data_IF_651452223096
#
_entry.id   IF_651452223096
#
_cell.length_a   1.000
_cell.length_b   1.000
_cell.length_c   1.000
_cell.angle_alpha   90.00
_cell.angle_beta   90.00
_cell.angle_gamma   90.00
#
_symmetry.space_group_name_H-M   'P 1'
#
loop_
_entity.id
_entity.type
_entity.pdbx_description
1 polymer ?
#
# COMPACT_ATOMS: atom_id res chain seq x y z
N UNK A 1 -0.18 -35.75 17.31
CA UNK A 1 0.27 -34.46 16.14
C UNK A 1 0.91 -33.69 16.61
N UNK A 2 2.57 -33.43 15.65
CA UNK A 2 2.65 -32.29 16.44
C UNK A 2 2.24 -30.97 16.35
N UNK A 3 3.08 -30.06 17.08
CA UNK A 3 2.72 -28.51 17.17
C UNK A 3 2.63 -27.93 16.34
N UNK A 4 1.62 -27.41 15.68
CA UNK A 4 1.47 -26.41 14.38
C UNK A 4 2.77 -25.41 14.36
N UNK A 5 3.21 -24.81 13.79
CA UNK A 5 4.23 -24.31 12.92
C UNK A 5 4.00 -22.95 12.94
N UNK A 6 4.31 -21.77 13.98
CA UNK A 6 2.81 -20.67 13.39
C UNK A 6 4.46 -19.26 13.04
N UNK A 7 4.42 -18.29 12.28
CA UNK A 7 5.14 -17.08 12.05
C UNK A 7 3.84 -15.78 12.74
N UNK A 8 4.52 -15.23 12.96
CA UNK A 8 3.75 -13.85 12.93
C UNK A 8 4.85 -12.94 12.42
N UNK A 9 3.98 -12.17 11.45
CA UNK A 9 4.51 -10.64 10.46
C UNK A 9 3.75 -9.81 11.26
N UNK A 10 4.48 -8.56 11.44
CA UNK A 10 4.05 -7.25 12.08
C UNK A 10 5.12 -6.05 10.83
N UNK A 11 4.30 -4.89 10.81
CA UNK A 11 4.77 -3.73 10.35
C UNK A 11 4.28 -2.97 11.99
N UNK A 12 4.92 -1.63 11.93
CA UNK A 12 4.49 -0.75 12.96
C UNK A 12 5.88 0.49 12.89
N UNK A 13 5.37 1.78 13.36
CA UNK A 13 6.30 2.37 14.03
C UNK A 13 6.62 3.07 12.82
N UNK A 14 5.90 3.12 11.83
CA UNK A 14 6.01 4.04 10.58
C UNK A 14 4.87 4.86 10.35
N UNK A 15 4.20 3.99 9.74
CA UNK A 15 2.56 4.23 8.99
C UNK A 15 1.97 2.71 8.68
N UNK A 16 1.06 2.64 8.80
CA UNK A 16 -0.13 1.33 8.50
C UNK A 16 0.32 0.36 9.27
N UNK A 17 0.51 0.45 10.86
CA UNK A 17 0.93 -0.98 11.27
C UNK A 17 -0.30 -2.01 11.27
N UNK A 18 0.35 -3.11 11.41
CA UNK A 18 -0.18 -4.31 10.82
C UNK A 18 0.58 -5.97 11.65
N UNK A 19 -0.69 -6.34 11.39
CA UNK A 19 0.23 -8.11 11.42
C UNK A 19 -0.97 -9.24 10.88
N UNK A 20 0.00 -9.92 11.07
CA UNK A 20 -0.56 -11.71 9.79
C UNK A 20 0.15 -12.96 10.36
N UNK A 21 -0.62 -13.79 10.35
CA UNK A 21 -0.07 -15.11 11.21
C UNK A 21 -0.37 -15.66 9.52
N UNK A 22 0.45 -16.94 9.63
CA UNK A 22 0.68 -17.76 9.08
C UNK A 22 1.35 -19.26 9.88
N UNK A 23 0.30 -20.24 10.00
CA UNK A 23 0.21 -21.34 9.91
C UNK A 23 0.57 -22.58 9.41
N UNK A 24 1.28 -23.87 9.43
CA UNK A 24 1.95 -24.54 8.98
C UNK A 24 1.76 -24.00 7.12
N UNK A 25 2.39 -22.68 6.81
CA UNK A 25 2.32 -22.37 5.59
C UNK A 25 0.77 -21.96 5.20
N UNK A 26 -0.36 -22.10 5.96
CA UNK A 26 -1.69 -21.01 5.11
C UNK A 26 -1.47 -19.84 6.20
N UNK A 27 -2.03 -19.23 5.15
CA UNK A 27 -3.07 -17.38 5.85
C UNK A 27 -4.21 -17.76 6.49
N UNK A 28 -3.80 -17.46 8.15
CA UNK A 28 -5.18 -17.41 8.99
C UNK A 28 -5.70 -16.57 9.21
N UNK A 29 -5.07 -15.55 9.43
CA UNK A 29 -5.66 -14.07 8.83
C UNK A 29 -4.52 -12.93 8.91
N UNK A 30 -5.18 -11.75 9.05
CA UNK A 30 -4.49 -10.32 8.93
C UNK A 30 -5.21 -9.20 8.75
N UNK A 31 -4.75 -8.06 9.74
CA UNK A 31 -5.76 -6.87 9.62
C UNK A 31 -4.19 -5.79 9.96
N UNK A 32 -5.00 -4.34 9.55
CA UNK A 32 -4.48 -3.32 10.06
C UNK A 32 -4.89 -2.75 11.18
N UNK A 33 -3.84 -2.24 11.98
CA UNK A 33 -4.25 -1.86 13.03
C UNK A 33 -5.81 -0.69 13.30
N UNK A 34 -5.17 0.34 12.28
CA UNK A 34 -6.53 1.11 12.28
C UNK A 34 -7.79 0.95 12.31
N UNK A 35 -8.27 -0.40 11.87
CA UNK A 35 -9.39 -1.14 11.80
C UNK A 35 -10.09 -1.23 13.05
N UNK A 36 -9.05 -1.62 13.98
CA UNK A 36 -9.45 -1.18 15.59
C UNK A 36 -9.55 -0.22 16.48
N UNK A 37 -8.63 1.15 16.07
CA UNK A 37 -8.00 1.91 16.67
C UNK A 37 -9.32 2.63 15.89
N UNK A 38 -9.61 3.35 14.84
CA UNK A 38 -10.30 3.95 14.11
C UNK A 38 -9.65 4.90 13.45
N UNK A 39 -7.99 5.24 13.65
CA UNK A 39 -6.89 6.11 13.33
C UNK A 39 -6.43 6.00 12.01
N UNK A 40 -6.41 6.51 11.15
CA UNK A 40 -6.03 6.31 9.94
C UNK A 40 -4.42 6.20 9.93
N UNK A 41 -3.85 5.18 9.47
CA UNK A 41 -1.94 5.48 8.93
C UNK A 41 -1.48 5.28 10.62
N UNK A 42 -2.08 4.38 11.59
CA UNK A 42 -2.14 4.26 12.87
C UNK A 42 -0.25 3.37 12.83
N UNK A 43 0.32 4.18 13.74
CA UNK A 43 2.12 3.87 13.68
C UNK A 43 2.33 2.91 15.08
N UNK A 44 1.09 2.76 15.63
CA UNK A 44 1.88 2.03 17.12
C UNK A 44 1.56 0.64 17.03
N UNK A 45 2.12 -0.06 17.68
CA UNK A 45 2.50 -1.40 17.97
C UNK A 45 1.04 -1.86 17.99
N UNK A 46 0.88 -3.06 16.64
CA UNK A 46 -0.01 -3.40 16.59
C UNK A 46 -0.95 -4.63 17.09
N UNK A 47 -0.90 -3.94 18.28
CA UNK A 47 -1.55 -4.81 19.62
C UNK A 47 -3.30 -5.06 19.65
N UNK A 48 -3.84 -4.72 19.08
CA UNK A 48 -5.18 -5.38 18.85
C UNK A 48 -4.91 -6.23 17.34
N UNK A 49 -4.41 -5.67 16.21
CA UNK A 49 -4.31 -6.91 15.08
C UNK A 49 -3.61 -8.23 15.51
N UNK A 50 -2.51 -7.84 16.57
CA UNK A 50 -2.03 -9.51 16.70
C UNK A 50 -2.67 -9.95 17.52
N UNK A 51 -3.77 -9.61 18.69
CA UNK A 51 -4.80 -9.95 19.10
C UNK A 51 -5.33 -10.87 18.41
N UNK A 52 -6.14 -10.18 17.64
CA UNK A 52 -7.12 -10.61 16.29
C UNK A 52 -6.46 -12.37 15.69
N UNK A 53 -5.57 -11.98 15.23
CA UNK A 53 -4.85 -12.97 14.71
C UNK A 53 -4.58 -14.23 15.26
N UNK A 54 -4.00 -14.42 16.51
CA UNK A 54 -3.88 -15.15 17.63
C UNK A 54 -5.28 -15.69 18.20
N UNK A 55 -6.36 -14.73 17.71
CA UNK A 55 -7.83 -15.81 18.36
C UNK A 55 -8.15 -16.29 17.66
N UNK A 56 -8.11 -15.58 16.42
CA UNK A 56 -8.74 -16.45 15.07
C UNK A 56 -7.96 -17.83 15.05
N UNK A 57 -6.80 -18.04 15.24
CA UNK A 57 -6.25 -19.12 14.78
C UNK A 57 -6.03 -20.35 16.49
N UNK A 58 -6.42 -19.92 17.57
CA UNK A 58 -6.46 -20.26 18.63
C UNK A 58 -5.16 -20.28 19.51
N UNK A 59 -4.06 -19.85 18.57
CA UNK A 59 -3.10 -20.26 19.29
C UNK A 59 -2.47 -18.84 20.37
N UNK A 60 -1.66 -19.26 21.52
CA UNK A 60 -1.03 -18.24 22.25
C UNK A 60 0.65 -17.78 21.28
N UNK A 61 0.91 -16.68 21.85
CA UNK A 61 2.08 -15.94 21.71
C UNK A 61 3.28 -16.89 21.78
N UNK A 62 3.12 -17.74 23.27
CA UNK A 62 4.28 -18.79 23.19
C UNK A 62 4.60 -19.62 22.40
N UNK A 63 2.92 -19.65 21.53
CA UNK A 63 2.72 -20.96 20.28
C UNK A 63 3.95 -20.63 19.64
N UNK A 64 4.23 -19.38 19.18
CA UNK A 64 4.97 -18.12 17.74
C UNK A 64 6.19 -19.00 17.99
N UNK A 65 6.47 -19.83 16.80
CA UNK A 65 8.02 -19.90 16.77
C UNK A 65 8.99 -18.53 16.61
N UNK A 66 8.56 -18.03 15.68
CA UNK A 66 9.24 -16.22 15.90
C UNK A 66 8.07 -15.54 14.96
N UNK A 67 8.63 -14.29 15.16
CA UNK A 67 7.86 -13.33 14.89
C UNK A 67 8.82 -12.75 13.81
N UNK A 68 8.37 -12.21 12.75
CA UNK A 68 8.86 -11.46 11.63
C UNK A 68 8.84 -9.55 11.74
N UNK A 69 9.44 -8.94 11.52
CA UNK A 69 9.63 -7.61 11.59
C UNK A 69 9.54 -6.90 10.05
N UNK A 70 8.61 -6.01 9.56
CA UNK A 70 9.04 -5.75 7.81
C UNK A 70 10.19 -5.02 7.08
N UNK A 71 10.83 -4.82 8.15
CA UNK A 71 12.28 -4.30 7.75
C UNK A 71 13.35 -4.23 8.63
N UNK A 72 14.25 -3.74 7.92
CA UNK A 72 16.02 -3.63 8.93
C UNK A 72 16.59 -2.31 9.45
N UNK A 73 16.17 -2.46 10.50
CA UNK A 73 15.96 -0.56 11.23
C UNK A 73 17.47 -0.05 11.08
N UNK A 74 18.11 -0.82 11.35
CA UNK A 74 19.65 -0.87 11.41
C UNK A 74 20.36 0.22 9.70
N UNK A 75 19.75 -0.95 9.15
CA UNK A 75 20.67 -0.40 7.58
C UNK A 75 19.18 0.76 7.38
N UNK A 76 18.28 0.94 7.49
CA UNK A 76 17.57 2.53 7.53
C UNK A 76 18.20 3.09 8.52
N UNK A 77 18.48 3.59 9.29
CA UNK A 77 19.84 4.28 9.97
C UNK A 77 20.99 4.62 8.96
N UNK A 78 21.60 3.71 8.86
CA UNK A 78 22.92 3.54 8.21
C UNK A 78 22.08 4.74 7.18
N UNK A 79 21.32 4.29 5.66
CA UNK A 79 21.15 5.33 4.81
C UNK A 79 21.03 6.59 5.63
N UNK A 80 19.97 6.75 6.79
CA UNK A 80 19.85 7.89 7.08
C UNK A 80 21.25 8.87 7.21
N UNK A 81 21.85 8.27 7.81
CA UNK A 81 23.63 8.86 8.56
C UNK A 81 24.18 9.26 6.94
N UNK A 82 24.34 8.26 5.91
CA UNK A 82 25.17 8.85 4.73
C UNK A 82 24.23 9.70 4.05
N UNK A 83 23.02 9.78 4.03
CA UNK A 83 22.37 11.02 2.80
C UNK A 83 22.55 11.78 3.95
N UNK A 84 22.56 12.30 5.20
CA UNK A 84 23.24 13.43 5.49
C UNK A 84 24.28 13.97 5.47
N UNK A 85 25.01 12.57 5.65
CA UNK A 85 26.70 13.42 5.19
C UNK A 85 26.88 13.30 3.92
N UNK A 86 26.34 12.77 2.53
CA UNK A 86 26.25 13.18 1.15
C UNK A 86 25.97 14.74 0.91
N UNK A 87 25.04 14.97 1.74
CA UNK A 87 24.16 16.47 1.31
C UNK A 87 24.50 17.28 1.89
N UNK A 88 26.00 17.46 3.31
CA UNK A 88 26.23 18.33 4.00
C UNK A 88 26.99 19.56 3.05
N UNK A 89 26.66 20.53 3.43
CA UNK A 89 25.85 21.04 4.71
C UNK A 89 24.50 21.39 4.91
N UNK A 90 23.92 20.60 3.38
CA UNK A 90 22.28 21.26 3.18
C UNK A 90 21.43 20.00 4.42
N UNK A 91 20.72 19.91 5.68
CA UNK A 91 19.62 19.56 5.89
C UNK A 91 20.28 19.39 7.38
N UNK A 92 20.91 20.38 8.04
CA UNK A 92 21.48 20.85 9.05
C UNK A 92 20.55 20.75 10.46
N UNK A 93 19.00 21.45 9.98
CA UNK A 93 17.88 21.41 10.62
C UNK A 93 17.21 20.45 11.35
N UNK A 94 17.37 19.66 10.13
CA UNK A 94 16.57 18.22 9.98
C UNK A 94 17.07 17.08 10.63
N UNK A 95 18.57 16.84 10.34
CA UNK A 95 19.15 16.34 10.87
C UNK A 95 19.45 16.54 12.42
N UNK A 96 19.18 17.94 13.24
CA UNK A 96 19.15 17.97 14.44
C UNK A 96 17.78 17.40 15.51
N UNK A 97 16.96 17.56 14.39
CA UNK A 97 15.35 17.17 14.90
C UNK A 97 15.46 15.99 14.52
N UNK A 98 15.93 14.87 14.08
CA UNK A 98 15.71 13.62 12.96
C UNK A 98 16.72 12.53 14.32
N UNK A 99 17.72 12.91 14.55
CA UNK A 99 18.39 11.74 14.71
C UNK A 99 18.12 11.41 16.03
N UNK A 100 17.88 12.36 17.68
CA UNK A 100 17.76 12.43 18.45
C UNK A 100 16.60 11.37 19.00
N UNK A 101 15.64 11.31 17.49
CA UNK A 101 14.01 10.28 17.37
C UNK A 101 14.50 9.07 17.55
N UNK A 102 15.70 9.03 16.44
CA UNK A 102 15.86 7.68 15.78
C UNK A 102 17.00 7.10 16.60
N UNK A 103 18.10 7.67 17.41
CA UNK A 103 18.37 7.32 18.18
C UNK A 103 17.72 6.31 19.38
N UNK A 104 16.91 7.27 19.91
CA UNK A 104 16.12 6.62 21.20
C UNK A 104 14.99 5.59 20.58
N UNK A 105 14.50 5.43 19.58
CA UNK A 105 12.99 4.54 18.61
C UNK A 105 13.82 3.52 18.05
N UNK A 106 14.38 4.60 16.98
CA UNK A 106 14.53 3.48 16.18
C UNK A 106 15.80 2.26 15.87
N UNK A 107 16.81 3.00 16.45
CA UNK A 107 18.01 2.16 16.74
C UNK A 107 17.77 1.37 17.65
N UNK A 108 16.96 1.14 18.79
CA UNK A 108 16.23 0.20 19.87
C UNK A 108 15.03 -1.05 19.35
N UNK A 109 14.66 -0.88 18.29
CA UNK A 109 14.10 -1.66 17.97
C UNK A 109 13.84 -2.96 17.82
N UNK A 110 14.69 -3.48 18.09
CA UNK A 110 14.57 -5.14 18.36
C UNK A 110 14.18 -5.04 20.08
N UNK A 111 14.82 -4.13 20.80
CA UNK A 111 14.15 -4.08 22.12
C UNK A 111 12.76 -2.96 22.42
N UNK A 112 12.49 -2.53 21.73
CA UNK A 112 11.02 -1.92 21.67
C UNK A 112 9.94 -2.96 21.18
N UNK A 113 10.15 -3.80 20.28
CA UNK A 113 9.70 -5.32 20.10
C UNK A 113 9.72 -5.97 20.77
N UNK A 114 10.73 -6.35 22.06
CA UNK A 114 10.36 -7.20 22.99
C UNK A 114 10.06 -6.89 24.08
N UNK A 115 10.26 -5.60 24.38
CA UNK A 115 9.29 -5.20 25.55
C UNK A 115 7.72 -4.83 24.99
N UNK A 116 6.95 -4.70 23.84
CA UNK A 116 5.59 -4.43 23.20
C UNK A 116 4.93 -6.40 23.70
N UNK A 117 5.98 -6.80 23.47
CA UNK A 117 5.88 -8.67 23.66
C UNK A 117 5.56 -8.79 24.65
N UNK A 118 6.38 -8.57 25.60
CA UNK A 118 6.61 -8.81 27.28
C UNK A 118 5.16 -8.04 27.00
N UNK A 119 4.92 -6.86 27.19
CA UNK A 119 3.36 -6.51 27.31
C UNK A 119 2.68 -7.97 27.35
N UNK A 120 2.65 -8.42 26.39
CA UNK A 120 1.68 -9.17 25.62
C UNK A 120 1.90 -10.63 26.14
N UNK A 121 2.54 -10.84 27.35
CA UNK A 121 2.73 -11.77 28.08
C UNK A 121 4.11 -13.24 27.10
N UNK A 122 5.02 -12.42 26.35
CA UNK A 122 6.32 -13.02 25.40
C UNK A 122 7.43 -12.32 25.55
N UNK A 123 8.02 -12.61 26.49
CA UNK A 123 9.78 -11.99 27.45
C UNK A 123 10.68 -12.26 26.24
N UNK A 124 10.43 -12.73 25.12
CA UNK A 124 11.40 -13.10 24.38
C UNK A 124 11.77 -13.93 23.04
N UNK A 125 10.24 -13.27 21.89
CA UNK A 125 10.38 -13.91 20.60
C UNK A 125 11.54 -13.86 20.03
N UNK A 126 11.52 -15.01 19.05
CA UNK A 126 12.89 -15.12 18.50
C UNK A 126 12.38 -14.29 17.21
N UNK A 127 13.27 -12.89 16.87
CA UNK A 127 12.66 -11.79 15.86
C UNK A 127 13.64 -12.48 14.61
N UNK A 128 12.70 -11.96 13.82
CA UNK A 128 13.81 -11.96 12.13
C UNK A 128 13.18 -10.46 11.58
N UNK A 129 14.27 -10.68 10.95
CA UNK A 129 14.33 -8.95 10.18
C UNK A 129 14.16 -9.25 8.85
N UNK A 130 13.36 -9.69 7.73
CA UNK A 130 13.83 -9.10 6.15
C UNK A 130 13.93 -8.03 5.85
N UNK A 131 14.01 -7.94 4.54
CA UNK A 131 14.45 -6.28 4.12
C UNK A 131 12.74 -5.87 4.04
N UNK A 132 12.90 -5.00 3.48
CA UNK A 132 11.79 -4.05 3.24
C UNK A 132 11.06 -4.77 1.96
N UNK A 133 11.99 -4.52 0.91
CA UNK A 133 11.40 -4.71 -0.73
C UNK A 133 11.17 -6.19 -1.08
N UNK A 134 12.36 -7.14 0.00
CA UNK A 134 12.18 -8.63 0.18
C UNK A 134 10.90 -8.68 1.19
N UNK A 135 10.62 -8.47 2.06
CA UNK A 135 8.80 -8.33 2.47
C UNK A 135 7.78 -7.65 1.70
N UNK A 136 7.87 -6.90 0.72
CA UNK A 136 6.96 -6.71 -0.36
C UNK A 136 6.61 -7.65 -1.60
N UNK A 137 8.09 -8.04 -1.60
CA UNK A 137 8.36 -9.40 -2.88
C UNK A 137 7.73 -10.87 -2.49
N UNK A 138 7.95 -10.87 -1.08
CA UNK A 138 7.59 -11.81 -0.57
C UNK A 138 6.02 -11.55 -0.40
N UNK A 139 5.09 -10.82 -0.05
CA UNK A 139 3.84 -10.57 0.18
C UNK A 139 3.15 -10.58 -1.47
N UNK A 140 4.20 -10.41 -2.18
CA UNK A 140 2.76 -10.46 -3.48
C UNK A 140 3.63 -12.47 -4.45
N UNK A 141 4.68 -12.61 -4.20
CA UNK A 141 4.82 -14.17 -5.14
C UNK A 141 4.59 -14.97 -4.23
N UNK A 142 5.01 -14.83 -2.82
CA UNK A 142 3.74 -16.30 -2.28
C UNK A 142 2.38 -16.79 -2.35
N UNK A 143 1.63 -15.57 -1.80
CA UNK A 143 0.17 -15.79 -1.89
C UNK A 143 -0.24 -15.96 -3.25
N UNK A 144 0.76 -15.60 -4.76
CA UNK A 144 0.13 -15.41 -5.82
C UNK A 144 -0.22 -17.04 -6.70
N UNK A 145 -0.71 -17.05 -7.51
CA UNK A 145 -1.42 -18.67 -7.77
C UNK A 145 -0.12 -18.62 -8.82
N UNK A 146 1.21 -18.37 -9.15
CA UNK A 146 2.16 -18.63 -10.18
C UNK A 146 3.40 -19.57 -9.53
N UNK A 147 3.36 -20.56 -10.53
CA UNK A 147 4.59 -21.10 -9.82
C UNK A 147 6.00 -20.68 -10.17
N UNK A 148 6.07 -19.82 -10.58
CA UNK A 148 7.11 -18.68 -11.26
C UNK A 148 7.07 -17.57 -11.78
N UNK A 149 7.17 -16.61 -11.41
CA UNK A 149 6.71 -14.49 -11.82
C UNK A 149 8.38 -13.81 -11.76
N UNK A 150 8.01 -12.96 -12.72
CA UNK A 150 8.66 -11.54 -12.43
C UNK A 150 8.40 -10.90 -11.53
N UNK A 151 8.55 -10.57 -10.35
CA UNK A 151 8.87 -9.72 -9.04
C UNK A 151 9.07 -8.36 -9.44
N UNK A 152 7.74 -7.08 -9.26
CA UNK A 152 8.07 -5.92 -9.93
C UNK A 152 7.92 -4.79 -8.37
N UNK A 153 8.67 -4.82 -7.16
CA UNK A 153 8.04 -3.75 -6.38
C UNK A 153 8.48 -2.31 -6.56
N UNK A 154 7.55 -1.35 -6.08
CA UNK A 154 7.45 0.05 -6.03
C UNK A 154 7.23 0.97 -4.99
N UNK A 155 8.05 1.66 -4.33
CA UNK A 155 7.62 1.98 -3.04
C UNK A 155 8.03 3.75 -3.20
N UNK A 156 8.23 3.80 -1.69
CA UNK A 156 8.51 4.84 -1.15
C UNK A 156 9.90 5.26 -0.98
N UNK A 157 10.45 4.36 0.09
CA UNK A 157 11.64 4.26 0.19
C UNK A 157 11.38 2.55 1.11
N UNK A 158 12.64 1.80 0.93
CA UNK A 158 12.74 0.80 2.22
C UNK A 158 14.18 1.01 2.75
N UNK A 159 14.74 0.06 3.06
CA UNK A 159 16.47 0.62 3.51
C UNK A 159 17.37 1.60 2.90
N UNK A 160 17.74 0.99 1.06
CA UNK A 160 18.12 2.16 0.57
C UNK A 160 16.95 1.57 -0.94
N UNK A 161 16.73 0.49 -1.29
CA UNK A 161 15.84 0.25 -2.50
C UNK A 161 14.87 0.87 -2.31
N UNK A 162 14.48 1.52 -3.20
CA UNK A 162 12.73 2.11 -3.70
C UNK A 162 12.64 1.43 -4.67
N UNK A 163 12.51 0.59 -5.52
CA UNK A 163 11.98 0.02 -6.93
C UNK A 163 13.25 -1.17 -7.01
N UNK A 164 12.70 -2.37 -6.94
CA UNK A 164 13.34 -3.94 -7.61
C UNK A 164 12.41 -4.56 -8.21
N UNK A 165 13.67 -5.45 -9.25
CA UNK A 165 13.11 -6.56 -10.01
C UNK A 165 13.58 -7.59 -9.84
N UNK A 166 13.01 -8.47 -9.98
CA UNK A 166 13.17 -9.49 -9.01
C UNK A 166 12.57 -11.46 -10.03
N UNK A 167 13.09 -12.49 -9.82
CA UNK A 167 12.60 -13.35 -9.90
C UNK A 167 11.65 -14.31 -8.90
N UNK A 168 10.78 -14.87 -9.04
CA UNK A 168 10.32 -15.55 -7.99
C UNK A 168 10.15 -17.42 -8.64
N UNK A 169 10.66 -18.64 -8.45
CA UNK A 169 10.51 -19.51 -8.62
C UNK A 169 10.40 -20.37 -6.99
N UNK A 170 9.64 -21.20 -6.88
CA UNK A 170 9.26 -22.25 -5.79
C UNK A 170 9.45 -21.92 -4.64
N UNK A 171 9.89 -22.09 -3.50
CA UNK A 171 10.14 -21.00 -2.54
C UNK A 171 11.22 -20.36 -2.78
N UNK A 172 12.14 -19.33 -3.43
CA UNK A 172 12.67 -18.38 -3.63
C UNK A 172 12.10 -17.72 -4.21
N UNK A 173 13.60 -16.26 -3.87
CA UNK A 173 13.27 -14.68 -3.89
C UNK A 173 14.42 -14.47 -4.52
N UNK A 174 14.96 -14.09 -5.91
CA UNK A 174 15.73 -13.76 -6.30
C UNK A 174 15.86 -11.98 -6.61
N UNK A 175 16.57 -11.23 -5.73
CA UNK A 175 16.38 -10.01 -6.47
C UNK A 175 17.24 -9.52 -7.60
N UNK A 176 17.22 -9.11 -8.89
CA UNK A 176 18.07 -9.35 -9.78
C UNK A 176 18.81 -7.75 -10.03
N UNK A 177 17.28 -6.66 -9.76
CA UNK A 177 18.26 -5.00 -9.98
C UNK A 177 17.75 -4.79 -8.66
N UNK A 178 18.06 -3.24 -8.59
CA UNK A 178 17.68 -2.29 -7.21
C UNK A 178 17.92 -0.70 -8.00
N UNK A 179 16.84 0.06 -7.70
CA UNK A 179 16.97 1.26 -7.63
C UNK A 179 17.16 2.03 -6.09
N UNK A 180 17.79 2.62 -5.85
CA UNK A 180 18.15 3.42 -4.70
C UNK A 180 17.58 4.56 -4.66
N UNK A 181 17.62 5.02 -3.28
CA UNK A 181 17.51 6.71 -2.86
C UNK A 181 18.41 7.22 -2.95
N UNK A 182 18.52 8.34 -3.16
CA UNK A 182 17.04 9.40 -3.26
C UNK A 182 16.39 9.22 -4.46
N UNK A 183 16.52 8.09 -5.38
CA UNK A 183 16.19 7.96 -7.00
C UNK A 183 14.76 7.16 -6.49
N UNK A 184 13.61 7.55 -6.52
CA UNK A 184 12.52 6.98 -5.91
C UNK A 184 10.85 7.46 -6.69
N UNK A 185 10.37 6.37 -7.19
CA UNK A 185 9.12 7.17 -8.27
C UNK A 185 7.98 7.22 -6.98
N UNK A 186 7.73 6.57 -5.98
CA UNK A 186 7.14 6.70 -5.23
C UNK A 186 7.51 8.30 -4.26
N UNK A 187 8.45 8.70 -4.14
CA UNK A 187 8.49 9.69 -3.94
C UNK A 187 8.70 11.10 -4.99
N UNK A 188 8.60 10.41 -5.97
CA UNK A 188 8.34 11.53 -7.14
C UNK A 188 7.13 12.00 -7.09
N UNK A 189 6.41 10.76 -7.38
CA UNK A 189 4.47 11.08 -6.82
C UNK A 189 4.13 11.78 -5.60
N UNK A 190 4.82 11.45 -4.95
CA UNK A 190 4.61 12.30 -3.42
C UNK A 190 4.91 13.84 -3.55
N UNK A 191 6.06 14.08 -4.16
CA UNK A 191 6.87 15.38 -4.15
C UNK A 191 5.45 16.20 -5.54
N UNK A 192 4.68 15.47 -6.40
CA UNK A 192 3.79 16.21 -6.85
C UNK A 192 2.32 16.30 -6.51
N UNK A 193 2.32 15.37 -4.88
CA UNK A 193 1.11 14.74 -3.90
C UNK A 193 1.08 16.04 -3.30
N UNK A 194 2.36 16.67 -2.66
CA UNK A 194 2.08 17.76 -1.85
C UNK A 194 2.51 19.17 -2.44
N UNK A 195 2.73 19.35 -4.07
CA UNK A 195 2.60 20.10 -4.67
C UNK A 195 1.58 21.03 -5.51
N UNK A 196 0.67 19.80 -5.88
CA UNK A 196 -0.97 20.24 -5.54
C UNK A 196 -1.76 20.08 -4.68
N UNK A 197 -0.96 20.26 -2.69
CA UNK A 197 -1.77 20.81 -1.90
C UNK A 197 -2.34 19.57 -0.95
N UNK A 198 -1.98 18.10 -1.49
CA UNK A 198 -2.40 16.88 -0.43
C UNK A 198 -1.43 16.58 0.36
N UNK A 199 -1.79 15.87 1.55
CA UNK A 199 -1.07 15.06 2.48
C UNK A 199 -0.09 14.43 1.96
N UNK A 200 0.76 14.53 1.98
CA UNK A 200 1.66 12.74 1.58
C UNK A 200 1.38 11.82 2.23
N UNK A 201 1.60 10.71 1.48
CA UNK A 201 1.48 9.32 2.17
C UNK A 201 -0.40 9.02 2.59
N UNK A 202 -0.81 9.71 2.12
CA UNK A 202 -2.15 9.72 1.98
C UNK A 202 -3.17 10.48 1.15
N UNK A 203 -2.31 11.41 0.38
CA UNK A 203 -2.78 11.66 -0.88
C UNK A 203 -2.59 11.69 -1.98
N UNK A 204 -1.97 10.69 -2.36
CA UNK A 204 -0.98 10.18 -3.26
C UNK A 204 -2.60 8.96 -4.78
N UNK A 205 -3.50 8.53 -3.58
CA UNK A 205 -4.39 8.45 -4.46
C UNK A 205 -5.31 9.50 -4.77
N UNK A 206 -5.66 10.63 -4.20
CA UNK A 206 -5.96 11.42 -4.44
C UNK A 206 -5.18 12.26 -5.83
N UNK A 207 -4.39 12.55 -5.77
CA UNK A 207 -4.32 13.19 -7.02
C UNK A 207 -4.08 12.12 -8.50
N UNK A 208 -3.57 10.97 -8.42
CA UNK A 208 -4.14 9.69 -9.21
C UNK A 208 -5.66 9.71 -9.51
N UNK A 209 -6.51 10.37 -8.70
CA UNK A 209 -8.26 10.44 -8.79
C UNK A 209 -8.46 11.92 -9.42
N UNK A 210 -7.13 12.91 -9.59
CA UNK A 210 -7.26 14.27 -10.26
C UNK A 210 -6.82 14.09 -11.50
N UNK A 211 -6.07 12.97 -11.46
CA UNK A 211 -5.39 13.31 -12.93
C UNK A 211 -6.30 12.84 -14.58
N UNK A 212 -7.54 11.89 -14.15
CA UNK A 212 -8.35 12.38 -15.14
C UNK A 212 -8.87 13.23 -15.28
N UNK A 213 -9.22 14.67 -14.47
CA UNK A 213 -9.75 15.49 -14.98
C UNK A 213 -8.67 16.70 -15.92
N UNK A 214 -7.65 16.17 -16.25
CA UNK A 214 -6.62 16.80 -16.88
C UNK A 214 -7.21 16.72 -18.21
N UNK A 215 -6.92 17.95 -18.88
CA UNK A 215 -7.39 17.84 -20.53
C UNK A 215 -5.72 16.93 -20.96
N UNK A 216 -6.16 16.27 -22.01
CA UNK A 216 -5.83 15.04 -22.60
C UNK A 216 -5.41 15.95 -23.86
N UNK A 217 -3.84 15.45 -24.18
CA UNK A 217 -3.72 16.70 -25.56
C UNK A 217 -4.03 17.91 -25.57
N UNK A 218 -3.83 18.15 -24.51
CA UNK A 218 -3.56 19.88 -24.36
C UNK A 218 -2.11 20.15 -24.41
N UNK A 219 -1.42 21.44 -24.96
CA UNK A 219 -0.06 21.78 -24.82
C UNK A 219 0.75 21.37 -23.86
N UNK A 220 -0.43 21.77 -22.72
CA UNK A 220 0.26 22.72 -21.55
C UNK A 220 0.85 20.82 -20.68
N UNK A 221 -0.13 19.82 -21.07
CA UNK A 221 0.03 18.95 -20.31
C UNK A 221 1.52 18.01 -21.08
N UNK A 222 1.47 18.23 -22.41
CA UNK A 222 2.90 17.49 -23.04
C UNK A 222 3.52 18.54 -22.97
N UNK A 223 3.48 19.81 -22.70
CA UNK A 223 4.83 20.73 -22.10
C UNK A 223 5.24 20.24 -20.86
N UNK A 224 4.44 20.12 -20.15
CA UNK A 224 5.03 20.11 -18.27
C UNK A 224 5.49 18.40 -18.53
N UNK A 225 5.09 17.15 -19.07
CA UNK A 225 5.66 15.67 -19.06
C UNK A 225 7.42 15.91 -19.71
N UNK A 226 7.39 17.14 -20.64
CA UNK A 226 8.40 17.31 -21.17
C UNK A 226 9.29 17.71 -20.15
N UNK A 227 8.94 18.43 -19.83
CA UNK A 227 9.69 19.26 -18.20
C UNK A 227 10.17 18.19 -17.53
N UNK A 228 9.39 17.03 -16.79
CA UNK A 228 9.27 16.35 -15.94
C UNK A 228 10.63 15.53 -16.59
N UNK A 229 10.39 15.07 -17.79
CA UNK A 229 11.68 14.13 -18.35
C UNK A 229 12.80 14.60 -18.62
N UNK A 230 12.49 16.10 -19.03
CA UNK A 230 14.20 16.76 -18.92
C UNK A 230 14.93 17.20 -17.92
N UNK A 231 13.84 17.96 -17.21
CA UNK A 231 14.43 19.27 -15.72
C UNK A 231 14.31 17.72 -14.75
N UNK A 232 13.59 16.89 -14.06
CA UNK A 232 13.42 16.52 -12.97
C UNK A 232 14.00 14.84 -13.46
N UNK A 233 13.72 13.98 -14.27
CA UNK A 233 14.27 12.67 -14.17
C UNK A 233 14.65 12.57 -15.74
N UNK A 234 16.10 11.86 -15.54
CA UNK A 234 16.64 11.25 -16.62
C UNK A 234 15.90 10.08 -16.60
N UNK A 235 15.09 9.52 -17.36
CA UNK A 235 14.64 8.38 -17.83
C UNK A 235 15.50 7.45 -18.65
N UNK A 236 15.64 6.57 -18.46
CA UNK A 236 16.41 5.74 -19.14
C UNK A 236 15.61 4.48 -20.14
N UNK A 237 16.31 3.49 -21.02
CA UNK A 237 15.22 2.95 -21.75
C UNK A 237 15.08 1.91 -21.08
N UNK A 238 15.79 1.09 -20.35
CA UNK A 238 15.45 0.05 -19.22
C UNK A 238 14.20 0.36 -17.91
N UNK A 239 13.69 1.65 -18.22
CA UNK A 239 12.69 2.04 -16.90
C UNK A 239 13.88 2.37 -15.92
N UNK A 240 15.27 2.64 -15.67
CA UNK A 240 15.79 3.44 -14.49
C UNK A 240 15.37 4.80 -14.74
N UNK A 241 15.74 5.14 -13.59
CA UNK A 241 16.17 6.71 -13.56
C UNK A 241 16.73 6.94 -12.43
N UNK A 242 17.40 8.17 -12.57
CA UNK A 242 17.77 9.64 -11.67
C UNK A 242 16.77 10.95 -11.67
N UNK A 243 16.78 11.13 -10.38
CA UNK A 243 16.44 12.66 -10.15
C UNK A 243 17.08 13.45 -9.91
N UNK A 244 16.76 14.70 -10.64
CA UNK A 244 17.68 16.00 -10.48
C UNK A 244 17.08 16.84 -9.07
N UNK A 245 18.20 15.99 -8.06
CA UNK A 245 17.96 16.60 -6.72
C UNK A 245 17.92 18.14 -6.14
N UNK A 246 18.42 18.75 -7.32
CA UNK A 246 18.49 20.56 -6.82
C UNK A 246 17.32 21.19 -6.69
N UNK A 247 16.18 20.00 -7.43
CA UNK A 247 14.27 20.06 -7.08
C UNK A 247 14.02 19.79 -6.26
N UNK A 248 14.35 18.75 -5.12
CA UNK A 248 13.78 17.99 -4.53
C UNK A 248 14.93 18.36 -2.76
N UNK A 249 13.75 18.34 -2.04
CA UNK A 249 14.27 18.64 -0.80
C UNK A 249 13.95 17.33 -0.04
N UNK A 250 13.24 16.28 -0.22
CA UNK A 250 12.80 15.39 0.69
C UNK A 250 13.77 14.25 1.65
N UNK A 251 14.91 14.73 0.80
CA UNK A 251 16.52 13.89 0.96
C UNK A 251 17.00 14.28 2.54
N UNK A 252 16.82 15.61 2.60
CA UNK A 252 17.34 15.99 4.03
C UNK A 252 16.75 17.01 4.11
N UNK A 253 15.60 17.84 3.75
CA UNK A 253 14.63 19.01 4.21
C UNK A 253 13.50 18.56 4.51
N UNK A 254 12.44 19.72 4.93
CA UNK A 254 11.07 19.27 5.69
C UNK A 254 9.98 19.23 4.94
N UNK A 255 10.28 19.66 3.60
CA UNK A 255 9.45 19.88 1.87
C UNK A 255 9.80 18.67 1.46
N UNK A 256 9.04 18.68 0.73
CA UNK A 256 8.97 17.03 -0.51
C UNK A 256 10.21 17.81 -1.83
N UNK A 257 9.84 19.15 -2.03
CA UNK A 257 10.60 19.88 -3.13
C UNK A 257 10.63 21.41 -2.88
N UNK A 258 11.91 21.68 -3.80
CA UNK A 258 11.88 23.47 -4.11
C UNK A 258 10.74 24.03 -4.34
N UNK A 259 10.00 25.09 -3.44
CA UNK A 259 8.75 24.76 -3.58
C UNK A 259 8.89 26.22 -5.32
N UNK A 260 9.83 27.30 -4.83
CA UNK A 260 10.35 28.47 -5.86
C UNK A 260 10.92 27.94 -7.13
N UNK A 261 11.63 26.65 -6.87
CA UNK A 261 11.99 25.83 -8.59
C UNK A 261 11.12 25.62 -9.27
N UNK A 262 10.32 24.80 -8.64
CA UNK A 262 9.35 24.45 -9.14
C UNK A 262 8.10 25.44 -9.36
N UNK A 263 8.25 26.02 -9.31
CA UNK A 263 7.29 27.51 -9.27
C UNK A 263 7.44 28.49 -10.54
N UNK A 264 9.01 28.08 -11.03
CA UNK A 264 9.77 28.63 -11.82
C UNK A 264 9.81 27.83 -12.93
N UNK A 265 9.65 26.13 -12.84
CA UNK A 265 9.61 25.29 -13.76
C UNK A 265 8.53 25.13 -14.65
N UNK A 266 7.35 25.23 -13.88
CA UNK A 266 5.90 24.93 -14.26
C UNK A 266 5.15 26.06 -14.61
N UNK A 267 5.61 27.14 -14.07
CA UNK A 267 4.89 28.47 -13.95
C UNK A 267 3.75 28.68 -13.14
N UNK A 268 3.51 27.50 -12.56
CA UNK A 268 1.96 27.58 -11.29
C UNK A 268 2.94 28.13 -9.90
N UNK A 269 2.51 28.38 -8.73
CA UNK A 269 2.93 28.25 -7.32
C UNK A 269 2.18 26.49 -6.88
N UNK A 270 2.74 26.35 -5.91
CA UNK A 270 2.14 25.35 -4.93
C UNK A 270 1.24 25.87 -4.70
N UNK A 271 0.26 24.92 -4.49
CA UNK A 271 -1.42 24.92 -3.87
C UNK A 271 -1.26 24.84 -2.69
N UNK A 272 -2.21 25.83 -2.04
CA UNK A 272 -2.06 25.37 -0.69
C UNK A 272 -3.37 24.74 -0.46
N UNK A 273 -3.46 23.65 0.58
CA UNK A 273 -4.30 23.12 1.29
C UNK A 273 -5.51 23.50 1.08
N UNK A 274 -6.83 23.25 1.13
CA UNK A 274 -8.32 23.69 1.11
C UNK A 274 -8.61 24.46 0.14
N UNK A 275 -7.56 25.09 -0.62
CA UNK A 275 -7.79 25.82 -1.48
C UNK A 275 -8.64 25.20 -3.20
N UNK A 276 -9.08 26.30 -3.76
CA UNK A 276 -9.51 25.74 -5.25
C UNK A 276 -8.38 24.95 -5.97
N UNK A 277 -9.32 23.91 -6.69
CA UNK A 277 -8.32 22.75 -7.83
C UNK A 277 -8.63 23.72 -9.05
N UNK A 278 -7.91 24.20 -9.47
CA UNK A 278 -7.87 24.69 -11.14
C UNK A 278 -7.48 23.97 -11.79
N UNK A 279 -7.63 24.40 -13.16
CA UNK A 279 -7.37 22.90 -14.73
C UNK A 279 -5.96 22.50 -14.47
N UNK A 280 -4.94 24.01 -13.69
CA UNK A 280 -3.63 23.33 -14.23
C UNK A 280 -3.01 22.67 -13.26
N UNK A 281 -3.84 22.64 -11.88
CA UNK A 281 -3.75 21.77 -11.09
C UNK A 281 -4.00 20.29 -11.52
N UNK A 282 -5.05 20.42 -12.29
CA UNK A 282 -5.77 18.76 -13.02
C UNK A 282 -4.40 18.62 -14.25
N UNK A 283 -4.12 19.29 -14.65
CA UNK A 283 -3.47 19.40 -16.07
C UNK A 283 -1.84 18.80 -15.34
N UNK A 284 -1.40 18.86 -14.15
CA UNK A 284 -0.20 18.55 -13.53
C UNK A 284 -0.15 17.77 -13.09
N UNK A 285 -1.46 17.20 -12.64
CA UNK A 285 -1.38 15.84 -11.91
C UNK A 285 -1.66 14.68 -13.48
N UNK A 286 -2.35 15.03 -14.37
CA UNK A 286 -2.03 14.86 -15.62
C UNK A 286 -0.65 13.92 -15.82
N UNK A 287 -0.13 14.95 -15.99
CA UNK A 287 1.42 14.72 -16.94
C UNK A 287 2.18 14.10 -15.86
N UNK A 288 2.16 13.84 -14.62
CA UNK A 288 2.76 13.42 -13.81
C UNK A 288 2.42 11.46 -13.63
N UNK A 289 1.01 11.35 -14.14
CA UNK A 289 0.06 10.43 -13.82
C UNK A 289 1.20 9.93 -15.20
N UNK A 290 1.14 10.44 -16.36
CA UNK A 290 1.16 9.81 -17.84
C UNK A 290 2.92 9.30 -17.55
N UNK A 291 3.66 10.34 -16.92
CA UNK A 291 5.20 9.95 -16.47
C UNK A 291 5.42 9.04 -15.57
N UNK A 292 4.79 8.40 -14.93
CA UNK A 292 4.69 7.31 -14.05
C UNK A 292 4.16 6.19 -14.70
N UNK A 293 3.44 5.97 -15.56
CA UNK A 293 2.40 5.30 -16.31
C UNK A 293 3.86 4.58 -17.11
N UNK A 294 4.69 5.54 -18.11
CA UNK A 294 6.00 5.24 -18.36
C UNK A 294 6.90 4.41 -17.46
N UNK A 295 7.39 4.93 -16.96
CA UNK A 295 8.42 4.69 -15.87
C UNK A 295 7.78 3.00 -15.82
N UNK A 296 6.85 2.59 -14.77
CA UNK A 296 5.83 1.49 -14.65
C UNK A 296 5.87 0.95 -16.00
N UNK A 297 5.96 1.13 -17.48
CA UNK A 297 5.84 -0.16 -18.32
C UNK A 297 7.12 -0.20 -18.66
N UNK A 298 8.15 0.65 -18.83
CA UNK A 298 9.71 0.41 -18.85
C UNK A 298 10.20 -0.63 -18.15
N UNK A 299 9.85 -0.23 -16.50
CA UNK A 299 10.43 -1.41 -15.55
C UNK A 299 9.57 -2.82 -15.84
N UNK A 300 8.36 -2.95 -15.92
CA UNK A 300 7.88 -4.30 -16.62
C UNK A 300 8.60 -4.85 -17.74
N UNK A 301 8.60 -4.19 -18.45
CA UNK A 301 9.51 -4.55 -20.14
C UNK A 301 10.93 -5.41 -19.42
N UNK A 302 11.29 -4.63 -18.36
CA UNK A 302 12.66 -4.89 -18.16
C UNK A 302 12.75 -6.24 -17.17
N UNK A 303 11.83 -6.10 -16.50
CA UNK A 303 11.43 -7.27 -15.57
C UNK A 303 11.15 -8.66 -16.45
N UNK A 304 10.28 -8.18 -17.27
CA UNK A 304 10.35 -9.72 -18.47
C UNK A 304 11.33 -10.05 -19.42
N UNK A 305 12.25 -9.11 -19.84
CA UNK A 305 13.52 -9.23 -20.50
C UNK A 305 14.79 -10.09 -19.58
N UNK A 306 14.64 -9.98 -18.01
CA UNK A 306 15.24 -10.48 -17.17
C UNK A 306 14.93 -11.65 -17.21
N UNK A 307 13.92 -12.43 -16.72
CA UNK A 307 12.85 -13.05 -15.57
C UNK A 307 12.81 -14.08 -16.90
N UNK A 308 12.31 -13.93 -18.23
CA UNK A 308 11.79 -14.75 -19.07
C UNK A 308 10.32 -14.88 -18.99
N UNK A 309 9.69 -14.40 -17.30
CA UNK A 309 8.65 -14.97 -16.87
C UNK A 309 6.92 -14.40 -17.80
N UNK A 310 6.06 -15.05 -17.84
CA UNK A 310 5.11 -15.29 -18.86
C UNK A 310 4.12 -14.14 -17.78
N UNK A 311 3.94 -14.27 -16.54
CA UNK A 311 3.19 -14.06 -15.18
C UNK A 311 4.26 -12.65 -14.32
N UNK A 312 3.12 -11.60 -14.01
CA UNK A 312 4.21 -10.77 -13.27
C UNK A 312 3.58 -10.32 -11.95
N UNK A 313 4.03 -10.74 -10.63
CA UNK A 313 3.57 -10.30 -9.21
C UNK A 313 4.26 -8.67 -9.02
N UNK A 314 3.55 -7.88 -8.22
CA UNK A 314 3.51 -6.45 -7.87
C UNK A 314 3.05 -5.98 -6.29
N UNK A 315 3.95 -5.55 -5.96
CA UNK A 315 3.61 -4.98 -4.41
C UNK A 315 4.58 -3.32 -4.41
N UNK A 316 4.50 -3.08 -2.93
CA UNK A 316 4.91 -1.48 -2.82
C UNK A 316 3.76 -0.26 -3.06
N UNK A 317 3.76 1.03 -2.51
CA UNK A 317 2.46 1.62 -2.54
C UNK A 317 2.35 2.37 -3.65
N UNK A 318 3.32 1.84 -4.82
CA UNK A 318 3.21 2.47 -6.07
C UNK A 318 2.47 1.16 -6.98
N UNK A 319 2.50 -0.07 -6.34
CA UNK A 319 1.33 -0.96 -7.23
C UNK A 319 -0.27 -1.08 -6.80
N UNK A 320 -0.23 -0.07 -5.96
CA UNK A 320 -1.73 1.01 -5.81
C UNK A 320 -2.71 1.79 -6.81
N UNK A 321 -1.34 2.12 -7.84
CA UNK A 321 -1.73 2.81 -9.04
C UNK A 321 -2.55 2.27 -10.25
N UNK A 322 -4.31 2.13 -9.74
CA UNK A 322 -4.64 1.24 -10.18
C UNK A 322 -4.80 1.51 -12.38
N UNK A 323 -4.36 3.22 -12.62
CA UNK A 323 -4.47 3.50 -13.87
C UNK A 323 -3.61 2.86 -14.44
N UNK A 324 -1.90 2.97 -13.64
CA UNK A 324 -0.47 2.33 -14.50
C UNK A 324 -0.59 0.96 -14.40
N UNK A 325 -1.59 0.33 -13.32
CA UNK A 325 -1.64 -1.23 -13.50
C UNK A 325 -2.58 -1.94 -15.10
N UNK A 326 -3.62 -0.91 -15.04
CA UNK A 326 -4.47 -0.88 -16.01
C UNK A 326 -3.81 -0.70 -17.38
N UNK A 327 -3.19 0.15 -17.54
CA UNK A 327 -1.65 0.32 -18.68
C UNK A 327 -1.11 -1.02 -18.65
N UNK A 328 -0.31 -1.35 -17.59
CA UNK A 328 0.53 -2.82 -18.20
C UNK A 328 -0.79 -3.82 -18.47
N UNK A 329 -1.46 -4.16 -17.91
CA UNK A 329 -2.51 -5.35 -18.41
C UNK A 329 -2.73 -5.30 -19.62
N UNK A 330 -3.03 -3.94 -20.01
CA UNK A 330 -3.70 -3.77 -21.75
C UNK A 330 -2.34 -3.68 -22.29
N UNK A 331 -1.09 -3.30 -22.07
CA UNK A 331 0.04 -3.75 -22.98
C UNK A 331 0.69 -5.49 -23.63
N UNK A 332 -0.13 -6.25 -23.04
CA UNK A 332 -0.03 -7.56 -23.05
C UNK A 332 1.76 -7.84 -23.01
N UNK A 333 2.02 -7.69 -22.52
CA UNK A 333 4.08 -7.64 -21.77
C UNK A 333 3.43 -9.07 -20.97
N UNK A 334 2.83 -9.07 -19.86
CA UNK A 334 2.54 -10.23 -19.25
C UNK A 334 1.30 -11.09 -19.81
N UNK A 335 1.15 -12.62 -19.46
CA UNK A 335 0.15 -13.05 -19.74
C UNK A 335 -0.90 -13.03 -18.53
N UNK A 336 -0.57 -13.07 -17.19
CA UNK A 336 -1.29 -12.72 -16.52
C UNK A 336 -0.48 -12.12 -14.98
N UNK A 337 -0.75 -11.30 -14.35
CA UNK A 337 -0.46 -10.11 -13.63
C UNK A 337 -1.30 -10.04 -12.65
N UNK A 338 -0.38 -10.66 -11.20
CA UNK A 338 -1.23 -10.19 -9.80
C UNK A 338 -0.34 -9.19 -9.42
N UNK A 339 -1.55 -8.59 -8.69
CA UNK A 339 -0.93 -7.26 -7.35
C UNK A 339 -1.56 -7.79 -5.99
N UNK A 340 -0.46 -7.45 -5.38
CA UNK A 340 -0.76 -7.39 -3.82
C UNK A 340 -2.05 -6.68 -3.00
N UNK A 341 -3.36 -7.16 -2.41
CA UNK A 341 -4.29 -6.22 -2.84
C UNK A 341 -3.79 -5.14 -1.27
N UNK A 342 -3.23 -5.80 -0.16
CA UNK A 342 -2.44 -5.26 0.57
C UNK A 342 -1.24 -4.46 0.15
N UNK A 343 -1.05 -3.97 -0.77
CA UNK A 343 0.56 -3.09 -1.55
C UNK A 343 1.34 -2.42 -0.77
N UNK A 344 0.77 -1.64 -0.12
CA UNK A 344 1.89 -0.86 0.79
C UNK A 344 2.17 -1.56 2.13
N UNK A 345 2.66 -0.47 3.37
CA UNK A 345 3.55 -1.39 4.31
C UNK A 345 2.27 -2.46 5.04
N UNK A 346 1.42 -1.92 5.20
CA UNK A 346 0.97 -3.61 5.46
C UNK A 346 0.99 -4.76 5.13
N UNK A 347 1.30 -4.82 4.09
CA UNK A 347 1.25 -5.99 3.53
C UNK A 347 2.58 -6.61 3.49
N UNK A 348 3.66 -5.87 3.79
CA UNK A 348 4.82 -6.43 4.59
C UNK A 348 4.92 -6.96 5.65
N UNK A 349 4.14 -6.52 6.89
CA UNK A 349 3.71 -7.70 7.32
C UNK A 349 3.10 -9.11 7.04
N UNK A 350 2.98 -9.59 6.34
CA UNK A 350 2.32 -10.27 5.25
C UNK A 350 3.36 -11.34 4.82
N UNK A 351 3.99 -10.53 4.03
CA UNK A 351 5.33 -10.50 3.55
C UNK A 351 6.46 -11.51 4.63
N UNK A 352 6.79 -10.45 5.54
CA UNK A 352 7.78 -10.71 6.64
C UNK A 352 7.29 -12.30 7.19
N UNK A 353 6.31 -12.40 7.36
CA UNK A 353 5.95 -13.78 7.59
C UNK A 353 5.88 -15.12 6.91
N UNK A 354 5.72 -14.77 5.42
CA UNK A 354 5.55 -15.36 4.45
C UNK A 354 7.28 -15.79 3.95
N UNK A 355 8.36 -14.75 3.97
CA UNK A 355 9.55 -14.98 4.41
C UNK A 355 10.34 -15.38 5.30
N UNK A 356 9.68 -15.07 6.39
CA UNK A 356 10.18 -16.39 7.66
C UNK A 356 9.98 -17.24 7.55
N UNK A 357 8.68 -17.86 6.93
CA UNK A 357 8.36 -19.42 6.36
C UNK A 357 9.28 -20.17 5.28
N UNK A 358 9.19 -19.59 4.16
CA UNK A 358 9.04 -20.13 3.04
C UNK A 358 11.11 -19.83 2.79
N UNK A 359 11.90 -18.76 3.53
CA UNK A 359 13.26 -18.31 3.28
C UNK A 359 13.95 -18.82 5.03
N UNK A 360 13.10 -18.44 5.50
CA UNK A 360 14.19 -18.81 7.33
C UNK A 360 13.93 -20.24 7.82
N UNK A 361 12.92 -20.40 7.16
CA UNK A 361 12.32 -22.00 8.28
C UNK A 361 12.76 -23.12 6.61
N UNK A 362 12.97 -22.40 5.27
CA UNK A 362 12.91 -23.42 4.38
C UNK A 362 11.93 -24.34 3.85
N UNK A 363 10.67 -24.06 4.06
CA UNK A 363 9.76 -24.82 3.69
C UNK A 363 9.04 -24.59 2.09
N UNK A 364 8.52 -25.96 1.84
CA UNK A 364 8.05 -25.99 0.62
C UNK A 364 6.63 -25.04 0.03
N UNK A 365 6.54 -24.42 -1.36
CA UNK A 365 5.66 -23.10 -1.56
C UNK A 365 4.92 -24.07 -2.12
N UNK A 366 3.53 -24.55 -2.46
CA UNK A 366 2.42 -24.82 -2.84
C UNK A 366 1.59 -23.35 -3.91
N UNK A 367 1.31 -23.35 -4.93
CA UNK A 367 0.41 -22.17 -5.66
C UNK A 367 -0.58 -23.12 -5.26
N UNK A 368 -2.04 -22.04 -4.48
CA UNK A 368 -3.14 -22.21 -4.83
C UNK A 368 -4.38 -21.01 -5.70
N UNK A 369 -4.82 -21.72 -6.62
CA UNK A 369 -5.90 -21.10 -7.09
C UNK A 369 -7.13 -20.60 -7.02
N UNK A 370 -7.57 -19.29 -6.71
CA UNK A 370 -6.98 -18.48 -7.47
C UNK A 370 -5.82 -17.66 -7.13
N UNK A 371 -5.67 -17.64 -5.67
CA UNK A 371 -4.44 -16.75 -4.82
C UNK A 371 -4.82 -17.53 -3.07
N UNK A 372 -3.59 -17.43 -2.68
CA UNK A 372 -3.61 -17.79 -1.03
C UNK A 372 -4.79 -16.37 -0.08
N UNK A 373 -4.98 -15.39 -1.07
CA UNK A 373 -5.28 -14.06 -0.32
C UNK A 373 -6.89 -14.04 -0.16
N UNK A 374 -7.48 -15.36 -0.55
CA UNK A 374 -9.16 -15.40 -0.02
C UNK A 374 -10.29 -13.99 -0.50
N UNK A 375 -9.87 -13.60 -1.35
CA UNK A 375 -10.40 -12.41 -1.74
C UNK A 375 -10.08 -11.14 -0.79
N UNK A 376 -9.01 -11.44 -0.18
CA UNK A 376 -8.67 -10.54 0.76
C UNK A 376 -8.97 -10.26 1.92
N UNK A 377 -10.05 -11.38 1.91
CA UNK A 377 -11.02 -11.47 3.15
C UNK A 377 -10.16 -12.22 4.32
N UNK A 378 -9.30 -11.38 5.37
CA UNK A 378 -8.28 -12.19 6.12
C UNK A 378 -8.52 -11.39 8.03
N UNK A 379 -9.46 -10.20 7.45
CA UNK A 379 -9.52 -9.28 9.03
C UNK A 379 -11.06 -9.92 9.51
N UNK A 380 -11.38 -9.60 10.54
CA UNK A 380 -12.34 -9.64 11.05
C UNK A 380 -13.47 -10.13 11.21
N UNK A 381 -14.57 -11.58 11.04
CA UNK A 381 -15.86 -11.40 10.79
C UNK A 381 -16.87 -10.91 12.23
N UNK A 382 -18.57 -11.14 12.23
CA UNK A 382 -18.63 -10.73 12.77
C UNK A 382 -20.12 -11.56 13.00
N UNK A 383 -20.79 -12.19 13.82
CA UNK A 383 -22.00 -13.09 13.60
C UNK A 383 -23.30 -12.21 13.82
N UNK A 384 -24.33 -13.02 13.92
CA UNK A 384 -25.49 -12.56 13.91
C UNK A 384 -25.89 -12.25 14.97
N UNK A 385 -25.36 -12.94 15.94
CA UNK A 385 -25.55 -12.04 18.16
C UNK A 385 -24.66 -11.04 17.98
N UNK A 386 -23.65 -10.89 17.64
CA UNK A 386 -22.78 -9.08 18.08
C UNK A 386 -23.56 -8.36 17.03
N UNK A 387 -24.02 -8.81 15.83
CA UNK A 387 -24.71 -7.52 15.44
C UNK A 387 -26.43 -7.13 15.88
N UNK A 388 -26.83 -8.02 16.43
CA UNK A 388 -27.89 -8.10 17.44
C UNK A 388 -27.62 -7.37 18.45
N UNK A 389 -26.36 -8.38 19.50
CA UNK A 389 -26.16 -7.00 20.78
C UNK A 389 -25.89 -5.81 20.46
N UNK A 390 -25.07 -5.35 19.04
CA UNK A 390 -24.81 -3.94 19.30
C UNK A 390 -25.99 -3.51 18.68
N UNK A 391 -27.12 -3.95 17.82
CA UNK A 391 -28.20 -2.99 17.81
C UNK A 391 -29.00 -2.99 18.87
N UNK A 392 -29.13 -4.26 19.77
CA UNK A 392 -30.13 -3.69 20.97
C UNK A 392 -29.60 -2.48 21.87
N UNK A 393 -27.42 -2.31 22.05
CA UNK A 393 -27.04 -1.70 23.14
C UNK A 393 -27.49 0.30 22.16
N UNK A 394 -27.65 0.18 21.18
CA UNK A 394 -28.06 1.18 20.74
C UNK A 394 -28.89 1.62 20.01
N UNK A 395 -30.52 0.90 20.35
CA UNK A 395 -31.55 0.67 20.43
C UNK A 395 -32.30 1.03 19.01
N UNK A 396 -31.39 0.27 17.74
CA UNK A 396 -31.28 0.79 16.12
C UNK A 396 -32.18 0.03 15.68
N UNK A 397 -33.33 0.31 15.27
CA UNK A 397 -34.61 -0.17 14.36
C UNK A 397 -33.74 -1.18 13.46
N UNK A 398 -34.15 -2.37 13.14
CA UNK A 398 -34.13 -3.51 12.14
C UNK A 398 -34.79 -4.37 12.03
N UNK A 399 -34.62 -5.43 10.43
CA UNK A 399 -35.63 -6.06 9.98
C UNK A 399 -34.56 -7.07 10.01
N UNK A 400 -35.05 -8.53 9.81
CA UNK A 400 -34.58 -9.52 9.75
C UNK A 400 -35.04 -10.15 8.26
N UNK A 401 -34.10 -10.68 7.73
CA UNK A 401 -34.86 -11.19 5.93
C UNK A 401 -34.79 -12.60 6.88
N UNK A 402 -35.56 -13.64 5.97
CA UNK A 402 -35.12 -14.92 5.86
C UNK A 402 -34.14 -15.84 4.68
N UNK A 403 -34.01 -14.76 3.67
CA UNK A 403 -32.77 -15.15 2.99
C UNK A 403 -32.38 -14.28 2.53
N UNK A 404 -31.10 -14.57 1.91
CA UNK A 404 -30.19 -12.94 0.99
C UNK A 404 -30.93 -12.58 0.02
N UNK A 405 -31.77 -13.28 -0.62
CA UNK A 405 -32.17 -12.72 -2.03
C UNK A 405 -33.15 -11.36 -1.53
N UNK A 406 -33.60 -12.30 -0.67
CA UNK A 406 -34.66 -11.28 0.09
C UNK A 406 -34.37 -9.84 0.30
N UNK A 407 -32.81 -10.04 1.10
CA UNK A 407 -32.72 -8.49 1.66
C UNK A 407 -31.74 -8.05 0.45
N UNK A 408 -31.31 -8.36 -0.81
CA UNK A 408 -30.64 -8.27 -1.61
C UNK A 408 -31.89 -7.27 -2.65
N UNK A 409 -33.02 -7.43 -3.04
CA UNK A 409 -34.11 -7.47 -3.56
C UNK A 409 -34.50 -5.98 -3.08
N UNK A 410 -34.31 -5.70 -1.64
CA UNK A 410 -34.75 -4.83 -0.70
C UNK A 410 -34.06 -3.77 -0.60
N UNK A 411 -32.36 -4.05 -1.06
CA UNK A 411 -31.22 -2.91 -1.00
C UNK A 411 -31.42 -2.47 -2.61
N UNK A 412 -31.65 -3.34 -3.16
CA UNK A 412 -31.70 -2.99 -4.69
C UNK A 412 -32.27 -1.78 -4.94
N UNK A 413 -33.99 -2.21 -4.57
CA UNK A 413 -34.97 -0.89 -4.58
C UNK A 413 -34.85 0.22 -3.90
N UNK A 414 -33.64 -0.09 -2.80
CA UNK A 414 -33.61 1.48 -2.32
C UNK A 414 -31.83 2.25 -2.84
N UNK A 415 -31.38 1.29 -3.16
CA UNK A 415 -30.09 1.54 -4.62
C UNK A 415 -30.88 2.74 -5.34
N UNK A 416 -31.64 2.31 -6.17
CA UNK A 416 -32.41 2.52 -7.23
C UNK A 416 -33.55 3.87 -7.17
N UNK A 417 -33.95 4.02 -5.56
CA UNK A 417 -34.26 5.24 -5.61
C UNK A 417 -33.43 6.58 -4.99
N UNK A 418 -32.21 6.07 -5.35
CA UNK A 418 -31.15 6.78 -5.35
C UNK A 418 -30.83 7.07 -3.82
N UNK A 419 -31.13 5.73 -3.02
CA UNK A 419 -30.29 5.81 -1.58
C UNK A 419 -28.93 5.50 -1.56
N UNK A 420 -28.37 5.75 -0.55
CA UNK A 420 -27.18 5.28 0.11
C UNK A 420 -26.94 4.52 1.17
N UNK A 421 -26.34 2.48 0.55
CA UNK A 421 -26.39 1.78 1.42
C UNK A 421 -25.14 1.42 1.95
N UNK A 422 -24.76 1.38 3.65
CA UNK A 422 -23.40 0.71 4.38
C UNK A 422 -23.62 -0.96 4.18
N UNK A 423 -22.89 -1.17 3.79
CA UNK A 423 -22.66 -2.94 3.11
C UNK A 423 -22.11 -3.42 4.15
N UNK A 424 -22.22 -4.61 5.18
CA UNK A 424 -21.28 -4.94 5.96
C UNK A 424 -21.70 -6.91 5.73
N UNK A 425 -20.73 -7.20 5.59
CA UNK A 425 -20.96 -8.30 5.48
C UNK A 425 -19.40 -9.66 5.95
N UNK A 426 -19.28 -11.07 5.93
CA UNK A 426 -18.27 -12.19 6.55
C UNK A 426 -17.23 -11.25 6.88
N UNK A 427 -15.81 -11.46 6.43
CA UNK A 427 -14.80 -10.97 6.64
C UNK A 427 -14.55 -9.71 6.48
N UNK A 428 -13.68 -8.48 6.56
CA UNK A 428 -13.30 -7.72 6.61
C UNK A 428 -11.98 -7.49 5.44
N UNK A 429 -11.97 -6.97 4.82
CA UNK A 429 -10.79 -7.03 3.51
C UNK A 429 -9.04 -6.40 3.95
N UNK A 430 -8.44 -7.58 4.19
CA UNK A 430 -6.89 -6.91 4.57
C UNK A 430 -5.93 -5.71 3.13
N UNK A 431 -6.64 -4.60 3.35
CA UNK A 431 -5.93 -3.70 2.40
C UNK A 431 -6.55 -2.51 2.55
N UNK A 432 -6.15 -1.71 2.09
CA UNK A 432 -6.59 0.04 1.72
C UNK A 432 -7.87 -0.01 1.49
N UNK A 433 -8.05 -0.64 0.36
CA UNK A 433 -9.65 -1.08 -0.47
C UNK A 433 -10.30 -1.76 0.33
N UNK A 434 -11.56 -1.22 0.46
CA UNK A 434 -13.07 -1.60 0.60
C UNK A 434 -13.45 -2.58 -1.16
N UNK A 435 -13.34 -3.98 -1.00
CA UNK A 435 -13.92 -4.76 -1.72
C UNK A 435 -14.95 -5.50 -1.84
N UNK A 436 -16.44 -4.73 -1.25
CA UNK A 436 -17.81 -5.04 -0.74
C UNK A 436 -17.60 -5.93 0.06
N UNK A 437 -16.93 -6.19 1.39
CA UNK A 437 -17.63 -6.74 2.70
C UNK A 437 -17.56 -5.56 3.82
N UNK A 438 -16.70 -3.99 3.86
CA UNK A 438 -17.02 -3.20 4.31
C UNK A 438 -17.23 -1.80 3.40
N UNK A 439 -18.25 -1.89 2.93
CA UNK A 439 -18.28 -1.07 1.19
C UNK A 439 -19.46 0.37 1.57
N UNK A 440 -19.65 1.18 0.73
CA UNK A 440 -21.07 2.25 0.95
C UNK A 440 -21.20 1.62 -0.43
N UNK A 441 -22.72 1.22 -0.87
CA UNK A 441 -23.14 1.25 -2.14
C UNK A 441 -24.37 2.47 -2.32
N UNK A 442 -23.66 2.74 -3.97
CA UNK A 442 -24.38 3.79 -4.63
C UNK A 442 -24.92 3.36 -5.73
N UNK A 443 -26.06 3.92 -6.53
CA UNK A 443 -26.59 3.37 -7.67
C UNK A 443 -25.68 4.29 -8.96
N UNK A 444 -24.90 4.08 -9.65
CA UNK A 444 -23.77 4.40 -10.55
C UNK A 444 -24.62 5.19 -11.93
N UNK A 445 -25.87 4.68 -11.88
CA UNK A 445 -26.64 5.27 -13.10
C UNK A 445 -27.12 6.77 -12.84
N UNK A 446 -27.16 7.19 -11.37
CA UNK A 446 -27.32 8.70 -10.94
C UNK A 446 -26.39 9.38 -10.73
N UNK A 447 -27.10 10.13 -11.86
CA UNK A 447 -25.64 11.38 -12.46
C UNK A 447 -24.92 11.69 -11.08
N UNK A 448 -25.40 12.42 -9.93
CA UNK A 448 -25.35 12.82 -8.83
C UNK A 448 -24.77 12.02 -7.83
N UNK A 449 -24.64 10.82 -7.91
CA UNK A 449 -24.66 10.08 -7.14
C UNK A 449 -23.08 10.10 -6.13
N UNK A 450 -21.80 10.69 -6.96
CA UNK A 450 -20.31 10.54 -7.14
C UNK A 450 -20.62 11.86 -6.03
N UNK A 451 -21.35 12.60 -6.82
CA UNK A 451 -21.16 14.00 -5.31
C UNK A 451 -21.71 14.12 -3.95
N UNK A 452 -23.17 13.41 -4.28
CA UNK A 452 -23.68 12.44 -2.87
C UNK A 452 -23.08 12.03 -2.20
N UNK A 453 -21.89 11.24 -2.84
CA UNK A 453 -21.24 10.04 -1.68
C UNK A 453 -19.74 11.02 -1.13
N UNK A 454 -19.38 11.52 -1.77
CA UNK A 454 -18.00 12.48 -1.17
C UNK A 454 -18.98 13.83 -0.44
N UNK A 455 -19.63 14.53 -0.97
CA UNK A 455 -19.71 15.89 0.17
C UNK A 455 -21.29 15.50 1.13
N UNK A 456 -22.01 14.26 0.99
CA UNK A 456 -22.82 14.34 2.02
C UNK A 456 -22.66 13.30 3.13
N UNK A 457 -21.76 12.31 2.23
CA UNK A 457 -21.68 10.45 2.94
C UNK A 457 -19.74 10.71 3.15
N UNK A 458 -19.10 11.14 3.07
CA UNK A 458 -17.71 10.90 3.26
C UNK A 458 -16.87 12.42 3.41
N UNK A 459 -17.68 13.52 3.20
CA UNK A 459 -17.25 14.85 3.76
C UNK A 459 -16.04 15.12 3.31
N UNK A 460 -15.86 14.75 1.76
CA UNK A 460 -14.12 14.77 1.15
C UNK A 460 -14.88 15.94 -0.06
N UNK A 461 -13.36 16.02 -1.04
CA UNK A 461 -13.53 16.22 -2.22
C UNK A 461 -14.56 15.75 -3.47
N UNK A 462 -14.95 16.48 -3.81
CA UNK A 462 -16.01 15.86 -4.85
C UNK A 462 -16.22 15.32 -6.08
N UNK A 463 -13.94 15.34 -6.67
CA UNK A 463 -13.77 14.58 -7.73
C UNK A 463 -13.32 13.59 -7.12
N UNK A 464 -13.15 13.08 -6.08
CA UNK A 464 -13.06 11.47 -5.78
C UNK A 464 -13.57 10.52 -6.52
N UNK A 465 -12.66 9.45 -7.04
CA UNK A 465 -13.61 8.66 -7.68
C UNK A 465 -14.34 7.13 -6.82
N UNK A 466 -15.28 6.46 -6.93
CA UNK A 466 -15.73 5.44 -6.91
C UNK A 466 -15.40 3.98 -7.45
N UNK A 467 -15.10 3.15 -7.02
CA UNK A 467 -14.63 2.15 -7.71
C UNK A 467 -16.40 1.45 -8.41
N UNK A 468 -16.48 0.85 -9.71
CA UNK A 468 -17.90 0.38 -9.87
C UNK A 468 -17.67 -0.61 -9.94
N UNK A 469 -18.82 -1.34 -9.41
CA UNK A 469 -19.67 -3.30 -9.31
C UNK A 469 -20.17 -3.27 -11.06
N UNK A 470 -19.49 -4.11 -11.42
CA UNK A 470 -20.21 -4.69 -12.49
C UNK A 470 -20.02 -5.73 -13.20
N UNK A 471 -21.68 -6.84 -13.69
CA UNK A 471 -21.20 -8.40 -14.23
C UNK A 471 -20.29 -8.70 -14.45
N UNK A 472 -19.33 -9.72 -14.78
CA UNK A 472 -18.53 -10.41 -15.33
C UNK A 472 -19.10 -10.15 -17.08
N UNK A 473 -20.08 -11.07 -17.07
CA UNK A 473 -20.15 -10.37 -18.96
C UNK A 473 -20.71 -9.58 -19.31
N UNK A 474 -20.35 -8.27 -18.53
CA UNK A 474 -20.97 -7.36 -19.27
C UNK A 474 -19.20 -6.22 -18.91
#
# INVERSE_FOLDING_TARGET
MSKPEAILGISAFYHDSAAALIVDGEIVAAAHEERFTRQKQDSSFPEHAVAYVLDESGLELADIKAVAFYDKPYLKFERLLETYHSFAPRGLKSFQSAIPVWIKEKLFMRQMLREEFAKLGCKNPRLLFPEHHLSHAASAFYPSPFNAAAILTIDGVGEWATCTIGAGRDNQIEILRELDFPHSLGLLYSAFTYYCGFKVNSGEYKLMGLAPYGLVDSPQVKQWKDKILSELVDLREDGSFLLNMDYFDYATGLTMCNDNAWEKLFDLPRRKSETELTQEYMNLALAIQEVTEEIVLRLAQTARELTGSDDLVMAGGVALNCVANGKLLRSGLFKDIWIQPASGDAGGALGAALAGWHISLDKPRQPVSPDMMKGALLGPEFDAKDILKIARRYQAPYKTYNNFEALCSDVAGLLEKGMVVGWFQGRMEYGPRALGNRSILGDARHPEMQKKLNLKIKYREGFRPFAPSVIEEC
#
